data_IF_504364290138
#
_entry.id   IF_504364290138
#
_cell.length_a   1.000
_cell.length_b   1.000
_cell.length_c   1.000
_cell.angle_alpha   90.00
_cell.angle_beta   90.00
_cell.angle_gamma   90.00
#
_symmetry.space_group_name_H-M   'P 1'
#
loop_
_entity.id
_entity.type
_entity.pdbx_description
1 polymer ?
#
# COMPACT_ATOMS: atom_id res chain seq x y z
N UNK A 1 26.58 26.79 -30.31
CA UNK A 1 25.59 27.63 -30.75
C UNK A 1 24.76 27.14 -31.01
N UNK A 2 23.57 26.40 -30.25
CA UNK A 2 22.59 26.27 -30.97
C UNK A 2 21.48 27.16 -30.82
N UNK A 3 20.65 27.79 -31.95
CA UNK A 3 19.80 28.90 -31.84
C UNK A 3 18.28 28.47 -32.01
N UNK A 4 17.02 28.20 -30.82
CA UNK A 4 16.41 28.12 -30.82
C UNK A 4 15.03 29.54 -31.47
N UNK A 5 14.55 28.78 -32.01
CA UNK A 5 13.22 29.65 -33.12
C UNK A 5 12.57 29.57 -32.47
N UNK A 6 11.66 30.34 -32.03
CA UNK A 6 10.29 30.44 -31.05
C UNK A 6 9.28 30.85 -32.35
N UNK A 7 8.28 30.26 -32.99
CA UNK A 7 7.54 30.31 -33.67
C UNK A 7 5.81 31.03 -32.89
N UNK A 8 5.83 31.84 -32.60
CA UNK A 8 4.40 32.63 -32.20
C UNK A 8 3.29 32.05 -33.32
N UNK A 9 2.32 31.63 -32.77
CA UNK A 9 1.27 31.27 -33.50
C UNK A 9 0.23 31.87 -33.12
N UNK A 10 -0.33 32.96 -33.57
CA UNK A 10 -1.50 33.63 -33.25
C UNK A 10 -2.56 33.14 -33.62
N UNK A 11 -3.40 32.47 -32.79
CA UNK A 11 -4.99 31.75 -32.95
C UNK A 11 -6.35 32.92 -32.84
N UNK A 12 -6.64 33.54 -33.68
CA UNK A 12 -8.04 33.87 -33.30
C UNK A 12 -9.20 33.27 -33.15
N UNK A 13 -9.76 33.03 -31.62
CA UNK A 13 -10.94 32.69 -31.32
C UNK A 13 -11.67 33.23 -31.57
N UNK A 14 -12.67 32.61 -32.49
CA UNK A 14 -13.96 32.88 -33.00
C UNK A 14 -14.99 32.19 -31.86
N UNK A 15 -15.21 32.55 -31.12
CA UNK A 15 -16.44 32.39 -30.04
C UNK A 15 -18.18 32.00 -30.78
N UNK A 16 -18.19 31.45 -30.66
CA UNK A 16 -19.32 30.63 -31.30
C UNK A 16 -19.90 29.78 -29.87
N UNK A 17 -20.95 30.64 -29.30
CA UNK A 17 -21.64 30.30 -28.31
C UNK A 17 -23.13 29.63 -28.87
N UNK A 18 -22.97 28.29 -29.03
CA UNK A 18 -23.70 27.59 -28.45
C UNK A 18 -24.06 26.69 -27.20
N UNK A 19 -25.47 27.75 -26.58
CA UNK A 19 -25.95 27.61 -25.35
C UNK A 19 -26.98 25.75 -25.94
N UNK A 20 -26.53 24.69 -25.25
CA UNK A 20 -26.41 23.79 -25.45
C UNK A 20 -26.83 23.24 -23.89
N UNK A 21 -28.13 23.60 -23.25
CA UNK A 21 -28.73 23.11 -22.04
C UNK A 21 -29.01 21.68 -21.90
N UNK A 22 -27.56 20.69 -21.88
CA UNK A 22 -27.86 19.12 -21.70
C UNK A 22 -27.23 19.67 -20.43
N UNK A 23 -28.86 19.34 -19.14
CA UNK A 23 -28.35 18.93 -17.94
C UNK A 23 -28.03 17.59 -17.88
N UNK A 24 -26.89 17.09 -17.80
CA UNK A 24 -26.08 16.59 -16.79
C UNK A 24 -26.23 16.72 -15.68
N UNK A 25 -27.05 15.75 -14.74
CA UNK A 25 -27.16 15.62 -13.21
C UNK A 25 -25.16 15.13 -12.94
N UNK A 26 -24.39 15.72 -13.18
CA UNK A 26 -23.15 15.00 -13.11
C UNK A 26 -23.24 14.86 -11.46
N UNK A 27 -23.70 13.48 -10.72
CA UNK A 27 -23.78 13.43 -9.34
C UNK A 27 -22.17 14.61 -8.53
N UNK A 28 -22.65 15.66 -7.64
CA UNK A 28 -22.14 16.26 -7.17
C UNK A 28 -21.25 14.91 -6.69
N UNK A 29 -19.39 14.92 -6.42
CA UNK A 29 -18.85 14.09 -6.15
C UNK A 29 -18.72 14.75 -4.45
N UNK A 30 -19.32 13.81 -3.54
CA UNK A 30 -19.00 14.30 -2.20
C UNK A 30 -18.05 13.78 -1.27
N UNK A 31 -17.17 14.86 -1.08
CA UNK A 31 -15.94 14.32 0.09
C UNK A 31 -16.83 13.66 0.65
N UNK A 32 -15.93 12.80 2.09
CA UNK A 32 -16.30 12.34 3.44
C UNK A 32 -15.86 13.03 4.32
N UNK A 33 -16.44 13.13 5.07
CA UNK A 33 -16.18 14.26 6.48
C UNK A 33 -15.87 13.54 7.64
N UNK A 34 -14.32 12.48 7.15
CA UNK A 34 -13.21 11.97 7.96
C UNK A 34 -12.48 12.49 7.88
N UNK A 35 -11.67 12.69 9.28
CA UNK A 35 -10.45 13.33 9.33
C UNK A 35 -9.36 12.07 9.63
N UNK A 36 -8.35 12.46 9.68
CA UNK A 36 -7.38 11.65 9.50
C UNK A 36 -6.09 12.04 11.04
N UNK A 37 -5.48 11.35 11.41
CA UNK A 37 -4.16 11.68 12.36
C UNK A 37 -3.26 11.04 12.00
N UNK A 38 -1.99 11.36 12.19
CA UNK A 38 -0.57 10.49 12.10
C UNK A 38 -0.03 10.06 13.22
N UNK A 39 0.86 8.60 13.40
CA UNK A 39 1.73 8.22 14.22
C UNK A 39 2.55 7.93 13.67
N UNK A 40 4.14 9.07 14.43
CA UNK A 40 5.22 8.13 13.96
C UNK A 40 6.05 7.76 14.76
N UNK A 41 6.83 6.69 14.61
CA UNK A 41 7.43 6.04 15.36
C UNK A 41 8.90 5.85 14.38
N UNK A 42 9.84 5.78 15.54
CA UNK A 42 11.49 5.30 14.89
C UNK A 42 12.06 4.97 15.60
N UNK A 43 12.61 3.58 15.50
CA UNK A 43 13.24 2.84 16.41
C UNK A 43 14.50 1.95 15.72
N UNK A 44 15.54 1.99 16.85
CA UNK A 44 16.99 1.37 16.75
C UNK A 44 17.45 0.64 17.33
N UNK A 45 17.95 -0.77 17.54
CA UNK A 45 18.72 -1.14 18.53
C UNK A 45 19.65 -2.11 17.98
N UNK A 46 20.87 -2.07 18.11
CA UNK A 46 21.86 -2.79 17.99
C UNK A 46 22.22 -3.93 19.39
N UNK A 47 22.61 -5.35 18.83
CA UNK A 47 22.83 -6.45 19.85
C UNK A 47 23.92 -6.09 21.03
N UNK A 48 23.41 -5.95 21.77
CA UNK A 48 24.58 -5.98 23.16
C UNK A 48 24.46 -4.50 23.74
N UNK A 49 23.68 -3.72 22.42
CA UNK A 49 23.90 -2.23 22.62
C UNK A 49 25.61 -1.95 22.42
N UNK A 50 26.15 -2.55 21.49
CA UNK A 50 27.62 -2.13 20.60
C UNK A 50 27.08 -1.70 19.15
N UNK A 51 27.43 -0.60 19.02
CA UNK A 51 26.67 0.18 17.90
C UNK A 51 27.75 -0.77 16.16
N UNK A 52 28.89 -1.60 16.74
CA UNK A 52 28.84 -2.48 15.77
C UNK A 52 28.89 -3.15 15.36
N UNK A 53 28.19 -3.90 16.74
CA UNK A 53 27.04 -5.38 16.38
C UNK A 53 26.01 -4.90 15.44
N UNK A 54 25.11 -6.25 14.56
CA UNK A 54 24.14 -6.28 13.84
C UNK A 54 23.02 -5.30 14.68
N UNK A 55 22.36 -4.25 13.58
CA UNK A 55 21.38 -3.96 14.04
C UNK A 55 19.64 -4.01 13.60
N UNK A 56 18.84 -3.65 14.17
CA UNK A 56 17.54 -3.74 13.42
C UNK A 56 17.33 -1.90 13.43
N UNK A 57 16.50 -1.81 12.23
CA UNK A 57 15.64 -0.41 12.76
C UNK A 57 13.84 -0.85 11.63
N UNK A 58 13.24 0.63 12.87
CA UNK A 58 11.78 0.05 12.59
C UNK A 58 11.56 1.97 12.26
N UNK A 59 10.65 2.03 11.15
CA UNK A 59 10.49 3.26 10.92
C UNK A 59 8.67 3.04 10.42
N UNK A 60 8.06 3.62 11.33
CA UNK A 60 6.16 3.68 11.17
C UNK A 60 5.51 5.18 10.71
N UNK A 61 5.07 4.92 9.82
CA UNK A 61 4.29 6.49 9.80
C UNK A 61 3.06 6.15 9.43
N UNK A 62 2.58 5.73 10.40
CA UNK A 62 0.76 5.27 10.34
C UNK A 62 -0.49 6.70 10.36
N UNK A 63 -1.25 6.34 9.51
CA UNK A 63 -2.26 7.58 8.94
C UNK A 63 -3.49 6.84 9.63
N UNK A 64 -4.42 7.91 10.28
CA UNK A 64 -5.60 6.64 10.59
C UNK A 64 -6.69 7.19 10.80
N UNK A 65 -7.84 6.86 10.89
CA UNK A 65 -9.26 7.90 11.11
C UNK A 65 -9.03 8.61 12.37
N UNK A 66 -9.37 9.47 12.78
CA UNK A 66 -9.02 10.29 14.06
C UNK A 66 -10.66 10.81 14.25
N UNK A 67 -11.63 11.18 13.43
CA UNK A 67 -12.85 11.85 13.65
C UNK A 67 -13.78 11.27 12.60
N UNK A 68 -14.54 10.83 12.71
CA UNK A 68 -16.48 10.79 11.98
C UNK A 68 -17.55 10.84 12.69
N UNK A 69 -18.16 11.47 11.99
CA UNK A 69 -19.44 12.23 12.61
C UNK A 69 -20.42 10.51 12.98
N UNK A 70 -19.83 9.24 12.30
CA UNK A 70 -20.69 8.15 13.42
C UNK A 70 -19.39 7.71 14.17
N UNK A 71 -19.65 7.14 15.44
CA UNK A 71 -18.50 6.96 16.46
C UNK A 71 -18.83 5.23 16.25
N UNK A 72 -19.25 4.65 15.70
CA UNK A 72 -19.52 2.67 15.49
C UNK A 72 -18.65 3.01 14.09
N UNK A 73 -19.36 3.16 13.28
CA UNK A 73 -18.20 3.60 12.14
C UNK A 73 -16.61 4.00 11.97
N UNK A 74 -16.73 4.80 12.76
CA UNK A 74 -15.22 4.91 12.54
C UNK A 74 -14.30 4.18 13.93
N UNK A 75 -14.59 3.54 14.25
CA UNK A 75 -14.17 2.58 15.45
C UNK A 75 -14.16 1.23 14.75
N UNK A 76 -15.44 0.82 13.71
CA UNK A 76 -14.68 -0.17 12.79
C UNK A 76 -13.89 -0.07 11.77
N UNK A 77 -13.43 1.06 11.13
CA UNK A 77 -12.68 2.03 10.33
C UNK A 77 -11.37 1.71 10.80
N UNK A 78 -11.19 2.11 11.88
CA UNK A 78 -9.71 2.11 13.05
C UNK A 78 -9.17 0.43 12.70
N UNK A 79 -9.94 -0.26 13.57
CA UNK A 79 -10.00 -1.71 13.38
C UNK A 79 -9.06 -2.15 12.01
N UNK A 80 -10.06 -1.89 10.93
CA UNK A 80 -9.69 -2.40 9.60
C UNK A 80 -8.16 -1.88 9.40
N UNK A 81 -8.31 -0.27 9.90
CA UNK A 81 -6.90 0.19 9.26
C UNK A 81 -5.72 -0.65 10.21
N UNK A 82 -5.92 -0.49 11.34
CA UNK A 82 -4.85 -1.27 12.41
C UNK A 82 -4.65 -3.06 11.90
N UNK A 83 -5.70 -4.04 11.27
CA UNK A 83 -5.62 -4.88 10.88
C UNK A 83 -4.69 -4.87 9.15
N UNK A 84 -4.86 -3.99 8.84
CA UNK A 84 -4.15 -3.71 7.13
C UNK A 84 -3.04 -3.58 6.94
N UNK A 85 -2.66 -2.46 8.92
CA UNK A 85 -1.12 -1.84 8.49
C UNK A 85 -0.13 -2.81 9.54
N UNK A 86 -0.87 -3.63 10.99
CA UNK A 86 -0.75 -4.05 11.22
C UNK A 86 -0.53 -5.55 11.73
N UNK A 87 -1.33 -6.01 11.24
CA UNK A 87 -2.29 -7.56 11.14
C UNK A 87 -3.49 -7.66 12.27
N UNK A 88 -3.72 -8.66 12.38
CA UNK A 88 -5.16 -9.17 13.13
C UNK A 88 -4.83 -9.10 14.97
N UNK A 89 -3.43 -9.24 15.22
CA UNK A 89 -3.11 -9.67 16.59
C UNK A 89 -3.31 -8.34 16.86
N UNK A 90 -3.65 -6.77 16.57
CA UNK A 90 -2.97 -5.54 16.75
C UNK A 90 -4.99 -5.10 17.02
N UNK A 91 -5.54 -5.50 16.24
CA UNK A 91 -7.10 -4.65 16.33
C UNK A 91 -7.96 -4.55 17.23
N UNK A 92 -7.53 -4.96 18.41
CA UNK A 92 -8.43 -4.51 20.43
C UNK A 92 -7.90 -3.54 20.14
N UNK A 93 -6.50 -2.75 20.33
CA UNK A 93 -5.74 -1.99 20.38
C UNK A 93 -6.63 -0.33 19.99
N UNK A 94 -6.26 0.23 20.57
CA UNK A 94 -6.61 1.82 19.94
C UNK A 94 -5.21 2.21 19.18
N UNK A 95 -5.26 3.36 17.70
CA UNK A 95 -4.19 2.97 17.08
C UNK A 95 -2.79 3.47 17.99
N UNK A 96 -3.01 4.22 18.90
CA UNK A 96 -1.51 4.50 19.49
C UNK A 96 -1.44 3.04 20.19
N UNK A 97 -1.64 2.41 20.89
CA UNK A 97 -1.45 1.07 21.27
C UNK A 97 -0.69 0.01 20.63
N UNK A 98 -1.93 -0.19 19.40
CA UNK A 98 -1.20 -1.27 18.55
C UNK A 98 -0.14 -0.75 17.87
N UNK A 99 0.26 0.50 17.51
CA UNK A 99 1.95 0.88 16.97
C UNK A 99 2.91 0.71 18.24
N UNK A 100 2.29 1.24 19.49
CA UNK A 100 3.67 0.74 20.05
C UNK A 100 3.95 -0.62 21.12
N UNK A 101 3.04 -1.05 20.78
CA UNK A 101 2.95 -2.57 20.95
C UNK A 101 3.68 -3.26 20.01
N UNK A 102 3.20 -3.13 18.41
CA UNK A 102 4.25 -3.69 17.36
C UNK A 102 5.32 -2.85 17.45
N UNK A 103 5.80 -1.61 17.60
CA UNK A 103 6.83 -1.90 17.65
C UNK A 103 8.13 -2.17 19.37
N UNK A 104 7.26 -2.47 20.08
CA UNK A 104 7.64 -3.23 21.26
C UNK A 104 8.36 -4.84 20.82
N UNK A 105 7.29 -5.59 20.28
CA UNK A 105 7.54 -6.85 19.88
C UNK A 105 8.35 -6.90 18.36
N UNK A 106 8.45 -6.09 17.69
CA UNK A 106 9.52 -5.79 16.52
C UNK A 106 11.17 -5.67 17.64
N UNK A 107 11.07 -4.94 18.55
CA UNK A 107 12.23 -4.93 19.07
C UNK A 107 12.98 -6.12 20.10
N UNK A 108 11.87 -6.65 20.45
CA UNK A 108 12.20 -8.06 21.34
C UNK A 108 12.43 -9.20 20.86
N UNK A 109 11.66 -9.03 18.87
CA UNK A 109 11.92 -10.64 18.71
C UNK A 109 13.44 -10.11 17.80
N UNK A 110 13.87 -8.80 17.37
CA UNK A 110 15.07 -8.89 17.36
C UNK A 110 16.19 -9.25 18.15
N UNK A 111 15.64 -8.92 19.57
CA UNK A 111 16.97 -9.62 20.95
C UNK A 111 16.87 -10.51 21.08
N UNK A 112 16.12 -11.53 20.11
CA UNK A 112 15.99 -13.48 20.96
C UNK A 112 17.28 -13.95 20.16
N UNK A 113 17.77 -12.97 19.04
CA UNK A 113 18.60 -13.32 17.51
C UNK A 113 19.74 -13.30 18.46
N UNK A 114 20.16 -12.30 19.59
CA UNK A 114 21.27 -12.06 20.51
C UNK A 114 21.95 -13.51 20.66
N UNK A 115 21.09 -14.96 21.17
CA UNK A 115 21.97 -15.68 21.41
C UNK A 115 22.55 -16.71 20.44
N UNK A 116 21.86 -16.36 19.04
CA UNK A 116 22.38 -17.06 17.82
C UNK A 116 23.38 -16.59 17.63
N UNK A 117 23.64 -15.55 16.98
CA UNK A 117 24.73 -14.67 16.97
C UNK A 117 25.90 -14.61 17.86
N UNK A 118 25.73 -14.95 18.88
CA UNK A 118 26.53 -15.10 19.99
C UNK A 118 27.48 -16.42 19.62
N UNK A 119 26.59 -17.55 19.50
CA UNK A 119 26.94 -18.75 18.98
C UNK A 119 27.64 -19.21 17.98
N UNK A 120 27.30 -18.44 16.95
CA UNK A 120 27.87 -18.20 15.65
C UNK A 120 29.33 -17.40 16.42
N UNK A 121 29.56 -16.54 16.95
CA UNK A 121 30.53 -15.33 17.11
C UNK A 121 31.66 -16.84 17.64
N UNK A 122 31.12 -17.39 18.47
CA UNK A 122 32.42 -18.36 19.72
C UNK A 122 32.72 -19.76 18.83
N UNK A 123 31.20 -20.15 17.76
CA UNK A 123 32.35 -21.37 17.12
C UNK A 123 32.77 -20.67 15.64
N UNK A 124 32.92 -19.62 14.88
CA UNK A 124 33.73 -19.57 13.83
C UNK A 124 34.89 -18.75 14.37
N UNK A 125 34.91 -17.57 15.36
CA UNK A 125 35.83 -17.03 15.78
C UNK A 125 36.19 -16.15 15.32
N UNK A 126 35.16 -15.44 14.15
CA UNK A 126 35.23 -14.35 13.52
C UNK A 126 34.11 -13.67 13.86
N UNK A 127 33.61 -12.53 13.66
CA UNK A 127 32.24 -12.01 13.48
C UNK A 127 31.52 -12.58 12.29
N UNK A 128 30.04 -13.18 12.98
CA UNK A 128 29.51 -13.46 11.25
C UNK A 128 29.24 -12.41 10.69
N UNK A 129 28.76 -12.33 9.20
CA UNK A 129 28.69 -11.35 8.08
C UNK A 129 27.34 -10.61 9.13
N UNK A 130 27.89 -9.59 9.78
CA UNK A 130 26.53 -8.56 9.71
C UNK A 130 25.11 -8.57 8.86
N UNK A 131 25.32 -8.38 7.83
CA UNK A 131 24.25 -8.61 7.21
C UNK A 131 23.36 -9.54 7.41
N UNK A 132 23.31 -10.65 7.75
CA UNK A 132 22.70 -11.77 7.80
C UNK A 132 21.60 -11.42 9.06
N UNK A 133 22.29 -11.07 10.11
CA UNK A 133 21.82 -10.66 11.57
C UNK A 133 21.25 -9.07 11.63
N UNK A 134 21.47 -8.56 10.95
CA UNK A 134 21.06 -7.07 10.51
C UNK A 134 19.49 -7.02 9.76
N UNK A 135 18.56 -6.05 10.42
CA UNK A 135 17.11 -6.13 9.69
C UNK A 135 16.51 -4.68 9.65
N UNK A 136 16.14 -4.40 8.62
CA UNK A 136 14.89 -3.30 8.70
C UNK A 136 13.55 -3.34 8.11
N UNK A 137 12.31 -2.39 9.02
CA UNK A 137 11.50 -2.57 8.65
C UNK A 137 10.89 -0.60 8.41
N UNK A 138 10.33 -0.75 7.52
CA UNK A 138 9.51 0.50 7.19
C UNK A 138 8.01 0.42 6.78
N UNK A 139 7.28 0.93 7.34
CA UNK A 139 5.71 0.86 7.27
C UNK A 139 5.44 2.09 6.94
N UNK A 140 4.29 2.52 5.96
CA UNK A 140 3.55 3.52 5.74
C UNK A 140 2.42 3.08 4.85
N UNK A 141 1.43 3.91 5.08
CA UNK A 141 0.76 4.38 4.35
C UNK A 141 -0.44 5.80 3.50
N UNK A 142 -1.17 5.37 2.91
CA UNK A 142 -2.00 6.52 2.14
C UNK A 142 -2.94 6.28 2.00
N UNK A 143 -4.20 7.34 1.78
CA UNK A 143 -5.55 7.60 1.49
C UNK A 143 -5.35 8.09 -0.06
N UNK A 144 -6.24 7.09 -0.97
CA UNK A 144 -5.79 7.00 -2.51
C UNK A 144 -7.66 7.64 -2.90
N UNK A 145 -8.53 7.20 -2.46
CA UNK A 145 -9.56 7.84 -2.30
C UNK A 145 -10.43 8.04 -1.25
N UNK A 146 -11.24 9.19 -1.18
CA UNK A 146 -12.45 9.95 0.29
C UNK A 146 -13.34 10.27 -0.32
N UNK A 147 -14.72 9.51 -1.37
CA UNK A 147 -15.35 10.03 -1.50
C UNK A 147 -16.90 9.15 -1.47
N UNK A 148 -17.63 9.67 -1.37
CA UNK A 148 -18.92 9.17 -1.84
C UNK A 148 -19.21 7.87 -1.07
N UNK A 149 -18.87 7.92 0.05
CA UNK A 149 -19.01 6.75 1.43
C UNK A 149 -18.09 5.40 1.32
N UNK A 150 -17.10 5.63 0.45
CA UNK A 150 -16.09 5.24 -0.31
C UNK A 150 -14.77 5.62 0.36
N UNK A 151 -13.77 4.42 0.78
CA UNK A 151 -12.67 5.00 1.10
C UNK A 151 -11.48 4.08 0.83
N UNK A 152 -10.59 4.41 0.32
CA UNK A 152 -9.20 3.40 -0.29
C UNK A 152 -7.98 4.01 0.43
N UNK A 153 -7.62 2.88 0.79
CA UNK A 153 -5.90 3.30 1.42
C UNK A 153 -5.43 1.97 0.78
N UNK A 154 -4.17 2.75 0.92
CA UNK A 154 -2.84 2.00 0.56
C UNK A 154 -1.83 1.84 1.85
N UNK A 155 -1.36 0.40 1.67
CA UNK A 155 -0.18 0.49 2.87
C UNK A 155 0.83 -0.06 2.11
N UNK A 156 2.06 0.78 2.16
CA UNK A 156 3.72 0.13 2.15
C UNK A 156 4.31 -0.47 3.16
N UNK A 157 4.87 -1.46 2.28
CA UNK A 157 5.60 -2.29 3.68
C UNK A 157 7.31 -2.51 2.81
N UNK A 158 8.19 -1.76 3.70
CA UNK A 158 9.45 -2.33 2.62
C UNK A 158 10.17 -3.00 4.16
N UNK A 159 10.97 -3.94 3.85
CA UNK A 159 11.40 -4.40 4.82
C UNK A 159 13.00 -5.70 4.25
N UNK A 160 13.65 -5.84 5.43
CA UNK A 160 15.13 -6.78 5.01
C UNK A 160 15.30 -7.48 6.50
N UNK A 161 15.46 -9.16 6.10
CA UNK A 161 15.49 -9.67 8.10
C UNK A 161 17.00 -10.54 7.10
N UNK A 162 17.90 -9.98 6.73
CA UNK A 162 19.45 -10.64 6.30
C UNK A 162 19.39 -11.25 5.14
N UNK A 163 18.31 -11.56 4.17
CA UNK A 163 18.12 -12.24 3.00
C UNK A 163 19.54 -11.17 2.22
N UNK A 164 19.13 -11.96 0.47
CA UNK A 164 19.80 -11.94 -0.63
C UNK A 164 19.51 -10.37 -1.16
N UNK A 165 18.14 -9.74 -0.90
CA UNK A 165 17.20 -8.67 -1.42
C UNK A 165 16.15 -8.31 -0.46
N UNK A 166 15.82 -6.75 -0.35
CA UNK A 166 14.70 -6.39 0.46
C UNK A 166 13.69 -6.90 -0.12
N UNK A 167 12.83 -6.97 -0.02
CA UNK A 167 11.25 -6.76 -0.29
C UNK A 167 10.02 -5.89 -0.27
N UNK A 168 9.05 -5.47 -1.03
CA UNK A 168 8.11 -4.36 -1.39
C UNK A 168 7.02 -4.74 -1.04
N UNK A 169 6.13 -4.48 -0.08
CA UNK A 169 4.50 -5.35 -0.46
C UNK A 169 4.10 -3.85 -0.41
N UNK A 170 2.56 -3.72 -1.40
CA UNK A 170 1.70 -3.07 -1.31
C UNK A 170 0.16 -3.84 -0.93
N UNK A 171 -0.29 -3.37 0.03
CA UNK A 171 -1.77 -3.80 0.55
C UNK A 171 -2.41 -2.77 0.48
N UNK A 172 -3.56 -2.95 -0.42
CA UNK A 172 -4.65 -1.98 -1.00
C UNK A 172 -5.99 -2.51 -0.35
N UNK A 173 -6.85 -1.88 0.16
CA UNK A 173 -8.34 -2.08 0.51
C UNK A 173 -9.19 -1.17 0.09
N UNK A 174 -10.87 -1.25 0.27
CA UNK A 174 -11.81 -0.27 0.50
C UNK A 174 -12.33 -0.13 0.98
N UNK A 175 -12.53 0.60 1.97
CA UNK A 175 -14.21 0.71 2.87
C UNK A 175 -15.25 1.02 2.38
N UNK A 176 -16.43 0.66 3.08
CA UNK A 176 -17.72 1.31 3.28
C UNK A 176 -17.90 2.14 4.65
N UNK A 177 -18.02 3.36 4.32
CA UNK A 177 -17.94 4.40 5.29
C UNK A 177 -19.55 4.23 5.78
N UNK A 178 -20.56 3.69 5.42
CA UNK A 178 -22.01 3.90 5.67
C UNK A 178 -21.58 2.67 7.00
N UNK A 179 -20.84 1.32 6.94
CA UNK A 179 -20.72 0.43 7.85
C UNK A 179 -19.62 0.32 8.34
N UNK A 180 -18.46 0.41 7.70
CA UNK A 180 -17.15 0.84 8.64
C UNK A 180 -16.39 -0.61 8.12
N UNK A 181 -16.79 -1.63 7.36
CA UNK A 181 -16.49 -2.78 6.84
C UNK A 181 -15.61 -2.52 5.53
N UNK A 182 -14.63 -3.45 5.03
CA UNK A 182 -14.30 -3.76 4.12
C UNK A 182 -14.72 -3.77 2.76
N UNK A 183 -14.93 -3.64 1.64
CA UNK A 183 -15.55 -3.98 0.31
C UNK A 183 -14.57 -5.19 -0.10
N UNK A 184 -15.20 -6.18 -0.40
CA UNK A 184 -14.30 -7.03 -1.29
C UNK A 184 -15.05 -7.10 -2.33
N UNK A 185 -14.29 -8.24 -3.57
CA UNK A 185 -14.36 -8.84 -4.83
C UNK A 185 -16.00 -8.87 -4.81
N UNK A 186 -16.15 -10.20 -4.35
CA UNK A 186 -17.35 -10.32 -3.86
C UNK A 186 -18.99 -9.79 -4.20
N UNK A 187 -18.41 -8.77 -3.07
CA UNK A 187 -19.50 -7.07 -3.28
C UNK A 187 -19.63 -6.45 -4.47
N UNK A 188 -18.38 -6.04 -5.39
CA UNK A 188 -18.40 -5.38 -6.43
C UNK A 188 -18.94 -6.08 -7.34
N UNK A 189 -18.47 -7.68 -7.73
CA UNK A 189 -18.58 -8.38 -8.92
C UNK A 189 -19.81 -9.46 -9.01
N UNK A 190 -20.62 -9.93 -10.22
CA UNK A 190 -21.37 -10.95 -10.15
C UNK A 190 -20.86 -12.19 -10.04
N UNK A 191 -21.22 -13.29 -9.94
CA UNK A 191 -20.85 -14.54 -9.23
C UNK A 191 -20.04 -15.09 -10.54
N UNK A 192 -19.30 -15.71 -10.20
CA UNK A 192 -18.26 -16.23 -11.11
C UNK A 192 -17.16 -15.28 -12.07
N UNK A 193 -17.04 -14.20 -11.83
CA UNK A 193 -16.10 -12.98 -12.05
C UNK A 193 -14.75 -13.11 -12.81
N UNK A 194 -14.31 -14.41 -12.40
CA UNK A 194 -12.51 -14.80 -12.09
C UNK A 194 -12.07 -14.61 -13.48
N UNK A 195 -12.76 -15.20 -14.20
CA UNK A 195 -12.15 -15.74 -15.02
C UNK A 195 -11.95 -14.66 -16.22
N UNK A 196 -13.11 -13.54 -16.19
CA UNK A 196 -13.25 -12.62 -16.54
C UNK A 196 -12.71 -11.39 -16.14
N UNK A 197 -12.49 -11.32 -14.88
CA UNK A 197 -11.40 -10.38 -14.84
C UNK A 197 -10.14 -10.55 -15.07
N UNK A 198 -9.70 -11.89 -14.75
CA UNK A 198 -8.34 -12.19 -15.00
C UNK A 198 -7.94 -11.54 -16.50
N UNK A 199 -9.23 -11.99 -17.28
CA UNK A 199 -8.84 -11.33 -19.04
C UNK A 199 -8.77 -10.10 -19.35
N UNK A 200 -9.17 -9.19 -18.27
CA UNK A 200 -9.46 -7.70 -18.14
C UNK A 200 -8.51 -7.08 -17.82
N UNK A 201 -7.57 -7.67 -16.15
CA UNK A 201 -6.60 -7.63 -15.71
C UNK A 201 -5.14 -8.33 -16.82
N UNK A 202 -5.05 -8.76 -17.14
CA UNK A 202 -4.25 -9.06 -18.28
C UNK A 202 -3.77 -8.04 -19.50
N UNK A 203 -5.17 -7.77 -19.44
CA UNK A 203 -5.47 -6.78 -21.19
C UNK A 203 -4.93 -5.45 -20.56
N UNK A 204 -5.43 -4.89 -19.44
CA UNK A 204 -4.62 -3.94 -18.94
C UNK A 204 -3.41 -3.53 -18.85
N UNK A 205 -2.81 -5.02 -18.17
CA UNK A 205 -1.24 -4.74 -18.18
C UNK A 205 -0.73 -4.85 -19.50
N UNK A 206 -1.18 -5.40 -20.53
CA UNK A 206 -0.74 -5.17 -21.79
C UNK A 206 -0.58 -3.77 -22.09
N UNK A 207 -1.92 -3.23 -21.93
CA UNK A 207 -2.19 -1.96 -22.53
C UNK A 207 -0.46 -1.12 -21.50
N UNK A 208 -0.93 -1.01 -19.85
CA UNK A 208 0.25 -0.62 -19.29
C UNK A 208 1.43 -0.88 -19.55
N UNK A 209 2.03 -1.55 -20.57
CA UNK A 209 3.07 -1.64 -21.06
C UNK A 209 3.44 -1.73 -22.42
N UNK A 210 2.61 -1.22 -23.38
CA UNK A 210 2.58 -0.81 -24.92
C UNK A 210 2.86 -1.84 -25.70
N UNK A 211 2.03 -3.52 -24.87
CA UNK A 211 2.29 -4.15 -26.02
C UNK A 211 0.95 -4.75 -26.56
N UNK A 212 0.68 -4.77 -27.81
CA UNK A 212 -0.80 -5.15 -28.52
C UNK A 212 -1.54 -6.55 -28.28
N UNK A 213 -0.50 -7.32 -27.51
CA UNK A 213 -1.61 -8.55 -26.74
C UNK A 213 -0.87 -9.11 -26.09
N UNK A 214 -1.33 -9.71 -25.22
CA UNK A 214 -1.39 -10.15 -23.72
C UNK A 214 -0.06 -11.19 -23.79
N UNK A 215 0.06 -11.99 -24.96
CA UNK A 215 0.99 -12.70 -25.47
C UNK A 215 2.54 -12.21 -25.25
N UNK A 216 1.87 -11.35 -25.94
CA UNK A 216 3.79 -10.25 -25.98
C UNK A 216 4.27 -9.92 -24.67
N UNK A 217 3.71 -9.91 -23.27
CA UNK A 217 3.97 -9.37 -22.77
C UNK A 217 4.89 -10.52 -21.68
N UNK A 218 5.19 -11.74 -22.39
CA UNK A 218 6.39 -12.52 -21.85
C UNK A 218 7.68 -12.57 -22.49
N UNK A 219 7.76 -11.31 -23.89
CA UNK A 219 8.60 -10.89 -24.41
C UNK A 219 9.32 -9.91 -23.72
N UNK A 220 8.72 -9.51 -22.78
CA UNK A 220 9.20 -8.30 -21.77
C UNK A 220 9.07 -8.74 -20.36
N UNK A 221 9.21 -9.96 -19.60
CA UNK A 221 9.55 -10.68 -18.56
C UNK A 221 8.48 -11.05 -18.37
N UNK A 222 7.20 -10.82 -18.55
CA UNK A 222 6.12 -11.22 -18.13
C UNK A 222 5.95 -13.14 -17.70
N UNK A 223 6.31 -13.73 -16.95
CA UNK A 223 5.92 -15.13 -16.76
C UNK A 223 4.45 -15.34 -16.35
N UNK A 224 4.28 -16.67 -16.88
CA UNK A 224 2.96 -17.19 -16.42
C UNK A 224 1.41 -16.65 -16.59
N UNK A 225 1.75 -15.40 -17.71
CA UNK A 225 0.21 -14.81 -18.04
C UNK A 225 -0.86 -15.39 -17.43
N UNK A 226 -0.94 -16.63 -18.02
CA UNK A 226 -2.33 -17.39 -17.37
C UNK A 226 -2.77 -17.54 -15.93
N UNK A 227 -1.31 -17.15 -14.93
CA UNK A 227 -2.25 -17.40 -13.25
C UNK A 227 -2.48 -15.99 -13.12
N UNK A 228 -2.41 -15.46 -13.88
CA UNK A 228 -2.74 -14.11 -13.61
C UNK A 228 -4.22 -13.71 -13.06
N UNK A 229 -4.68 -13.90 -12.12
CA UNK A 229 -5.83 -13.57 -11.60
C UNK A 229 -6.12 -12.31 -10.36
N UNK A 230 -7.46 -12.33 -10.14
CA UNK A 230 -8.01 -11.08 -9.15
C UNK A 230 -7.62 -11.65 -7.95
N UNK A 231 -6.55 -11.29 -7.08
CA UNK A 231 -5.67 -11.15 -5.92
C UNK A 231 -6.59 -10.62 -4.52
N UNK A 232 -7.70 -10.00 -4.40
CA UNK A 232 -7.95 -9.06 -3.49
C UNK A 232 -7.37 -7.91 -3.40
N UNK A 233 -6.31 -7.41 -3.73
CA UNK A 233 -5.67 -6.67 -3.91
C UNK A 233 -5.63 -5.49 -4.27
N UNK A 234 -6.88 -4.48 -4.31
CA UNK A 234 -7.58 -3.77 -5.07
C UNK A 234 -7.31 -2.47 -4.23
N UNK A 235 -7.26 -1.31 -4.98
CA UNK A 235 -8.39 0.00 -4.44
C UNK A 235 -9.03 0.28 -5.74
N UNK A 236 -10.01 1.53 -5.06
CA UNK A 236 -10.96 2.30 -6.44
C UNK A 236 -10.53 3.60 -5.92
N UNK A 237 -10.84 4.39 -7.09
CA UNK A 237 -10.23 5.47 -6.90
C UNK A 237 -10.91 6.69 -8.43
N UNK A 238 -10.53 7.61 -9.18
CA UNK A 238 -11.96 8.41 -9.77
C UNK A 238 -11.98 8.23 -11.29
N UNK A 239 -10.82 6.97 -11.39
CA UNK A 239 -10.45 6.17 -12.87
C UNK A 239 -11.35 4.87 -12.68
N UNK A 240 -11.41 4.10 -11.59
CA UNK A 240 -12.15 2.74 -11.57
C UNK A 240 -11.43 1.95 -10.46
N UNK A 241 -10.91 0.82 -10.81
CA UNK A 241 -10.26 -0.01 -9.65
C UNK A 241 -8.97 -0.42 -10.24
N UNK A 242 -8.07 -0.57 -9.62
CA UNK A 242 -6.52 -0.72 -9.50
C UNK A 242 -6.37 -2.33 -8.56
N UNK A 243 -5.59 -3.15 -9.47
CA UNK A 243 -4.77 -4.13 -8.48
C UNK A 243 -3.24 -3.81 -8.56
N UNK A 244 -2.69 -4.39 -7.60
CA UNK A 244 -1.86 -4.47 -6.95
C UNK A 244 -1.44 -5.82 -7.05
N UNK A 245 -0.31 -6.32 -7.89
CA UNK A 245 0.22 -7.55 -7.56
C UNK A 245 1.80 -7.48 -7.40
N UNK A 246 2.35 -8.28 -5.79
CA UNK A 246 3.52 -7.50 -5.59
C UNK A 246 4.27 -8.56 -5.86
N UNK A 247 5.28 -8.85 -5.98
CA UNK A 247 6.71 -9.71 -6.37
C UNK A 247 6.96 -10.73 -5.39
#
# INVERSE_FOLDING_TARGET
>A
MKVYIVKTLLVWTVTVSLLSACGSDAKKVKENDIRFDTIAVKESYHMKKIETNPGCSLQINFLFPAEYQNPHVLKAVQQQFIKTFLGDDYMQFSPREAVSQYAANYLNDFKKRETDFESDVEEHGSEPNDEWYSSYEILGDSIYYNQNDLLSMVVSKEYDTGGAHDAHYYTNRVFDLKTGERITEAEIFVEDYQDDLAKIIVDAIALCNNVDKASDLENIGFFNINEIYPNKNFYVDDIGITYTFNE
#
